data_IF_619557142514
#
_entry.id   IF_619557142514
#
_cell.length_a   1.000
_cell.length_b   1.000
_cell.length_c   1.000
_cell.angle_alpha   90.00
_cell.angle_beta   90.00
_cell.angle_gamma   90.00
#
_symmetry.space_group_name_H-M   'P 1'
#
loop_
_entity.id
_entity.type
_entity.pdbx_description
1 polymer ?
#
# COMPACT_ATOMS: atom_id res chain seq x y z
N UNK A 1 10.16 -4.85 -11.01
CA UNK A 1 9.17 -4.22 -10.63
C UNK A 1 8.57 -3.26 -11.74
N UNK A 2 6.89 -2.83 -11.73
CA UNK A 2 6.71 -2.10 -12.84
C UNK A 2 7.38 -0.49 -12.99
N UNK A 3 7.57 -0.16 -11.69
CA UNK A 3 7.93 1.13 -11.66
C UNK A 3 9.51 0.86 -12.16
N UNK A 4 9.98 0.16 -12.17
CA UNK A 4 11.75 0.45 -12.52
C UNK A 4 11.20 0.37 -13.81
N UNK A 5 10.53 -0.13 -14.75
CA UNK A 5 10.11 -0.02 -16.16
C UNK A 5 10.02 1.39 -16.43
N UNK A 6 9.70 2.19 -15.67
CA UNK A 6 9.10 3.53 -15.78
C UNK A 6 10.32 4.47 -14.97
N UNK A 7 11.51 3.86 -14.71
CA UNK A 7 12.85 4.38 -14.58
C UNK A 7 12.86 4.71 -12.77
N UNK A 8 11.93 4.18 -12.13
CA UNK A 8 12.46 4.47 -10.53
C UNK A 8 13.27 3.63 -10.10
N UNK A 9 14.41 3.66 -9.73
CA UNK A 9 15.98 3.17 -8.95
C UNK A 9 14.79 1.75 -8.63
N UNK A 10 15.01 0.46 -8.17
CA UNK A 10 15.00 0.05 -7.48
C UNK A 10 15.25 0.02 -5.49
N UNK A 11 16.11 0.85 -5.74
CA UNK A 11 16.92 1.06 -4.19
C UNK A 11 16.33 2.20 -3.67
N UNK A 12 15.83 3.18 -4.40
CA UNK A 12 14.83 3.95 -3.77
C UNK A 12 13.36 3.53 -3.58
N UNK A 13 13.16 2.62 -3.81
CA UNK A 13 11.87 1.76 -3.40
C UNK A 13 11.97 0.63 -2.27
N UNK A 14 11.15 1.26 -1.26
CA UNK A 14 10.30 0.57 -0.37
C UNK A 14 9.33 0.04 -0.10
N UNK A 15 8.96 -1.52 0.44
CA UNK A 15 7.27 -2.26 0.57
C UNK A 15 7.04 -2.49 1.81
N UNK A 16 6.05 -2.50 2.28
CA UNK A 16 5.86 -3.04 3.32
C UNK A 16 4.19 -3.65 3.17
N UNK A 17 3.45 -4.95 3.97
CA UNK A 17 2.49 -5.27 3.83
C UNK A 17 1.62 -5.17 5.02
N UNK A 18 0.52 -4.39 5.36
CA UNK A 18 -0.22 -4.58 6.23
C UNK A 18 -1.08 -5.71 6.62
N UNK A 19 -2.05 -5.94 5.12
CA UNK A 19 -3.26 -7.53 5.08
C UNK A 19 -4.23 -6.21 6.03
N UNK A 20 -5.01 -6.88 6.52
CA UNK A 20 -6.35 -6.30 7.25
C UNK A 20 -6.26 -5.10 8.63
N UNK A 21 -4.87 -5.46 8.95
CA UNK A 21 -4.31 -4.28 10.32
C UNK A 21 -4.36 -2.77 10.51
N UNK A 22 -4.14 -2.60 9.19
CA UNK A 22 -4.20 -0.97 8.97
C UNK A 22 -5.53 -0.17 8.06
N UNK A 23 -6.56 -0.59 8.62
CA UNK A 23 -7.69 -0.38 7.70
C UNK A 23 -7.82 1.53 7.42
N UNK A 24 -8.29 1.94 6.60
CA UNK A 24 -8.54 3.26 6.49
C UNK A 24 -9.69 3.75 6.59
N UNK A 25 -11.07 2.75 6.67
CA UNK A 25 -12.21 3.16 7.42
C UNK A 25 -12.03 1.70 8.32
N UNK A 26 -12.42 2.00 9.65
CA UNK A 26 -12.47 0.54 11.01
C UNK A 26 -13.81 -0.36 9.96
N UNK A 27 -13.48 -1.20 10.09
CA UNK A 27 -14.53 -2.73 8.98
C UNK A 27 -14.27 -3.52 9.91
N UNK A 28 -15.65 -4.23 10.50
CA UNK A 28 -15.76 -5.22 10.86
C UNK A 28 -15.36 -6.95 10.42
N UNK A 29 -14.89 -7.99 11.25
CA UNK A 29 -14.31 -8.50 10.37
C UNK A 29 -15.31 -9.31 9.06
N UNK A 30 -14.55 -10.12 8.36
CA UNK A 30 -15.75 -10.18 6.70
C UNK A 30 -15.87 -9.72 5.84
N UNK A 31 -16.47 -8.07 6.87
CA UNK A 31 -17.09 -7.05 5.67
C UNK A 31 -16.02 -6.56 4.50
N UNK A 32 -16.97 -6.28 3.29
CA UNK A 32 -15.81 -6.03 2.43
C UNK A 32 -16.44 -4.27 2.49
N UNK A 33 -15.22 -3.32 2.52
CA UNK A 33 -14.59 -2.25 2.37
C UNK A 33 -13.80 -1.94 1.56
N UNK A 34 -14.14 -1.47 0.43
CA UNK A 34 -13.70 -1.23 -1.22
C UNK A 34 -12.13 -0.36 -1.24
N UNK A 35 -12.35 0.64 0.14
CA UNK A 35 -11.24 1.29 0.28
C UNK A 35 -9.94 0.78 1.77
N UNK A 36 -10.32 0.01 1.89
CA UNK A 36 -9.19 -0.58 2.47
C UNK A 36 -8.29 -1.53 1.96
N UNK A 37 -8.87 -1.70 0.25
CA UNK A 37 -7.97 -2.32 -0.59
C UNK A 37 -7.16 -1.49 -1.56
N UNK A 38 -6.19 -0.81 -0.77
CA UNK A 38 -5.06 0.62 -1.16
C UNK A 38 -3.74 0.19 -0.81
N UNK A 39 -3.33 1.16 -1.95
CA UNK A 39 -1.78 0.61 -1.88
C UNK A 39 -1.50 2.26 -1.66
N UNK A 40 -0.29 2.69 -0.55
CA UNK A 40 -0.23 4.41 -0.50
C UNK A 40 1.01 4.52 -0.77
N UNK A 41 1.44 5.54 -1.16
CA UNK A 41 2.77 6.06 -1.73
C UNK A 41 3.28 7.04 -1.02
N UNK A 42 4.32 6.88 -0.25
CA UNK A 42 4.68 8.03 0.75
C UNK A 42 6.34 8.08 0.21
N UNK A 43 6.98 9.81 0.54
CA UNK A 43 7.88 10.27 0.66
C UNK A 43 8.63 10.63 2.22
N UNK A 44 9.84 10.15 1.75
CA UNK A 44 10.72 10.49 3.22
C UNK A 44 10.39 12.10 3.42
N UNK A 45 10.41 12.48 4.63
CA UNK A 45 9.91 13.27 5.27
C UNK A 45 11.72 14.29 4.80
#
# INVERSE_FOLDING_TARGET
>A
SFMETLGVSGDAITTQAFGENAPLIETLDGVREPQNRRVEITFPQ
#
